data_IF_354037596369
#
_entry.id   IF_354037596369
#
_cell.length_a   1.000
_cell.length_b   1.000
_cell.length_c   1.000
_cell.angle_alpha   90.00
_cell.angle_beta   90.00
_cell.angle_gamma   90.00
#
_symmetry.space_group_name_H-M   'P 1'
#
loop_
_entity.id
_entity.type
_entity.pdbx_description
1 polymer ?
#
# COMPACT_ATOMS: atom_id res chain seq x y z
N UNK A 1 -11.46 -20.47 18.81
CA UNK A 1 -11.58 -19.27 19.45
C UNK A 1 -10.18 -17.96 19.37
N UNK A 2 -9.15 -18.21 19.99
CA UNK A 2 -8.12 -17.03 20.07
C UNK A 2 -8.04 -16.91 18.23
N UNK A 3 -7.65 -17.65 17.40
CA UNK A 3 -7.49 -17.60 15.93
C UNK A 3 -8.47 -16.91 15.31
N UNK A 4 -9.82 -17.52 15.54
CA UNK A 4 -10.96 -16.91 15.13
C UNK A 4 -11.35 -15.46 15.32
N UNK A 5 -11.16 -14.75 16.39
CA UNK A 5 -11.32 -13.47 17.50
C UNK A 5 -10.03 -12.84 16.19
N UNK A 6 -8.85 -12.97 16.52
CA UNK A 6 -7.55 -12.35 16.02
C UNK A 6 -7.75 -12.38 14.11
N UNK A 7 -8.33 -13.60 13.70
CA UNK A 7 -8.39 -13.38 11.79
C UNK A 7 -9.88 -12.03 11.93
N UNK A 8 -11.20 -12.24 12.54
CA UNK A 8 -11.74 -10.87 12.52
C UNK A 8 -11.51 -10.19 12.80
N UNK A 9 -10.67 -9.90 14.11
CA UNK A 9 -9.44 -8.52 14.16
C UNK A 9 -8.66 -7.91 12.75
N UNK A 10 -8.58 -8.92 12.42
CA UNK A 10 -7.72 -8.25 10.97
C UNK A 10 -8.35 -8.02 9.98
N UNK A 11 -9.93 -8.48 9.83
CA UNK A 11 -9.88 -8.53 8.60
C UNK A 11 -11.11 -6.87 9.26
N UNK A 12 -11.17 -6.68 10.32
CA UNK A 12 -11.97 -5.18 10.69
C UNK A 12 -10.53 -4.06 10.52
N UNK A 13 -9.42 -4.37 10.53
CA UNK A 13 -8.21 -3.86 10.52
C UNK A 13 -7.93 -3.57 8.86
N UNK A 14 -7.99 -4.22 8.14
CA UNK A 14 -7.89 -4.37 6.87
C UNK A 14 -9.08 -3.52 6.06
N UNK A 15 -9.75 -3.31 6.57
CA UNK A 15 -11.29 -3.04 6.01
C UNK A 15 -11.63 -1.34 6.08
N UNK A 16 -10.50 -1.35 7.60
CA UNK A 16 -10.57 0.28 7.89
C UNK A 16 -9.58 0.76 7.40
N UNK A 17 -8.25 0.21 6.99
CA UNK A 17 -7.38 0.40 6.46
C UNK A 17 -7.94 0.75 5.04
N UNK A 18 -8.36 0.44 4.45
CA UNK A 18 -8.87 0.19 3.14
C UNK A 18 -10.04 1.74 3.00
N UNK A 19 -10.77 1.39 3.74
CA UNK A 19 -11.72 2.94 3.74
C UNK A 19 -11.10 4.01 4.03
N UNK A 20 -10.03 3.71 4.74
CA UNK A 20 -9.14 5.56 4.96
C UNK A 20 -8.44 5.67 3.94
N UNK A 21 -7.98 4.72 2.90
CA UNK A 21 -7.40 5.48 2.02
C UNK A 21 -8.14 5.54 0.26
N UNK A 22 -9.06 4.35 0.37
CA UNK A 22 -10.37 4.60 -0.50
C UNK A 22 -11.56 4.94 -0.18
N UNK A 23 -12.08 5.94 -1.41
CA UNK A 23 -13.35 6.50 -0.86
C UNK A 23 -14.36 5.60 -1.04
N UNK A 24 -15.18 4.54 -0.45
CA UNK A 24 -16.44 3.89 -0.67
C UNK A 24 -17.34 4.63 -1.67
N UNK A 25 -17.72 5.48 -1.88
CA UNK A 25 -18.63 6.03 -2.45
C UNK A 25 -18.22 6.38 -3.93
N UNK A 26 -17.00 6.78 -4.26
CA UNK A 26 -16.05 6.55 -5.31
C UNK A 26 -16.07 5.19 -5.97
N UNK A 27 -15.60 4.76 -5.10
CA UNK A 27 -14.61 3.26 -5.80
C UNK A 27 -16.04 2.13 -6.05
N UNK A 28 -15.51 1.51 -6.91
CA UNK A 28 -16.49 0.34 -7.46
C UNK A 28 -16.60 -0.86 -6.57
N UNK A 29 -17.57 -1.57 -6.08
CA UNK A 29 -17.83 -2.37 -4.92
C UNK A 29 -17.07 -3.43 -5.02
N UNK A 30 -16.83 -4.02 -6.30
CA UNK A 30 -15.72 -5.24 -6.87
C UNK A 30 -14.54 -5.15 -6.44
N UNK A 31 -14.33 -3.96 -6.66
CA UNK A 31 -13.03 -3.58 -6.38
C UNK A 31 -12.39 -2.81 -5.30
N UNK A 32 -13.55 -2.74 -4.27
CA UNK A 32 -13.27 -2.72 -2.90
C UNK A 32 -13.07 -3.50 -2.50
N UNK A 33 -13.89 -4.94 -2.54
CA UNK A 33 -13.80 -6.56 -2.05
C UNK A 33 -12.29 -6.77 -2.15
N UNK A 34 -12.23 -7.16 -3.50
CA UNK A 34 -10.70 -7.35 -4.47
C UNK A 34 -9.31 -6.82 -3.37
N UNK A 35 -9.72 -5.38 -3.07
CA UNK A 35 -8.58 -4.91 -2.42
C UNK A 35 -8.84 -5.27 -1.05
N UNK A 36 -9.63 -5.36 -0.18
CA UNK A 36 -9.98 -6.01 0.66
C UNK A 36 -9.14 -7.29 1.30
N UNK A 37 -9.82 -8.40 0.63
CA UNK A 37 -9.27 -9.43 -0.10
C UNK A 37 -7.86 -9.85 0.12
N UNK A 38 -7.23 -8.79 -1.15
CA UNK A 38 -5.38 -9.06 -0.46
C UNK A 38 -4.87 -8.61 -0.01
N UNK A 39 -5.62 -7.31 1.04
CA UNK A 39 -4.81 -7.17 2.54
C UNK A 39 -5.08 -8.51 3.45
N UNK A 40 -6.73 -8.55 3.63
CA UNK A 40 -6.61 -9.48 4.89
C UNK A 40 -5.69 -10.86 4.44
N UNK A 41 -5.99 -11.91 3.47
CA UNK A 41 -5.39 -12.93 3.58
C UNK A 41 -3.61 -12.98 3.59
N UNK A 42 -2.89 -12.62 2.80
CA UNK A 42 -1.81 -12.24 3.41
C UNK A 42 -1.41 -11.76 5.07
N UNK A 43 -2.14 -10.97 5.46
CA UNK A 43 -1.85 -10.57 6.92
C UNK A 43 -2.10 -11.48 7.81
N UNK A 44 -3.45 -12.66 7.36
CA UNK A 44 -4.33 -13.53 8.08
C UNK A 44 -3.08 -14.70 8.10
N UNK A 45 -2.09 -15.07 7.17
CA UNK A 45 -0.88 -15.72 7.06
C UNK A 45 0.20 -15.80 7.97
N UNK A 46 -0.19 -14.25 8.42
CA UNK A 46 1.21 -13.92 9.67
C UNK A 46 0.87 -14.18 10.85
N UNK A 47 -0.46 -14.25 11.09
CA UNK A 47 -1.38 -14.62 12.38
C UNK A 47 -1.52 -15.73 12.09
N UNK A 48 -1.77 -16.84 11.23
CA UNK A 48 -1.66 -18.15 11.49
C UNK A 48 -0.44 -18.60 11.89
N UNK A 49 0.76 -17.99 11.64
CA UNK A 49 1.84 -19.13 11.36
C UNK A 49 2.71 -19.45 12.92
N UNK A 50 2.13 -18.51 14.10
CA UNK A 50 2.53 -18.74 15.22
C UNK A 50 1.64 -19.66 15.85
N UNK A 51 0.67 -20.11 15.44
CA UNK A 51 -0.15 -21.04 15.95
C UNK A 51 0.06 -22.30 15.29
N UNK A 52 0.80 -22.38 14.34
CA UNK A 52 1.07 -23.59 13.77
C UNK A 52 2.44 -23.69 14.18
N UNK A 53 3.05 -23.13 14.36
CA UNK A 53 4.53 -23.57 14.96
C UNK A 53 4.29 -23.60 16.06
N UNK A 54 3.25 -23.22 17.27
CA UNK A 54 3.20 -24.04 18.55
C UNK A 54 2.11 -25.41 18.48
N UNK A 55 1.59 -25.93 17.12
CA UNK A 55 0.89 -26.58 17.24
C UNK A 55 1.85 -28.05 17.02
N UNK A 56 2.70 -27.39 16.12
CA UNK A 56 3.60 -28.58 15.06
C UNK A 56 4.83 -28.99 16.73
N UNK A 57 4.99 -27.80 17.12
CA UNK A 57 6.02 -27.87 18.76
C UNK A 57 5.49 -28.87 19.70
N UNK A 58 4.17 -28.67 19.37
CA UNK A 58 3.62 -30.03 20.84
C UNK A 58 3.22 -31.14 20.05
N UNK A 59 2.86 -31.26 19.02
CA UNK A 59 3.34 -32.66 18.33
C UNK A 59 4.50 -33.30 18.39
N UNK A 60 5.13 -32.90 17.82
CA UNK A 60 6.75 -32.85 18.16
C UNK A 60 7.33 -33.66 19.73
N UNK A 61 6.81 -32.80 20.68
CA UNK A 61 7.36 -32.58 21.82
C UNK A 61 6.61 -34.13 22.71
N UNK A 62 8.03 -35.06 23.32
CA UNK A 62 7.78 -36.17 23.50
C UNK A 62 8.18 -36.23 25.41
N UNK A 63 7.04 -36.27 26.18
CA UNK A 63 7.29 -35.82 27.35
C UNK A 63 5.95 -35.23 28.28
N UNK A 64 6.54 -35.51 29.73
CA UNK A 64 5.15 -35.25 30.66
C UNK A 64 5.32 -33.69 30.95
N UNK A 65 6.42 -33.01 30.35
CA UNK A 65 5.96 -31.25 30.22
C UNK A 65 5.66 -30.96 29.38
N UNK A 66 4.62 -31.67 27.95
CA UNK A 66 3.85 -31.10 27.22
C UNK A 66 2.76 -30.53 27.52
N UNK A 67 2.76 -29.04 27.53
CA UNK A 67 1.47 -28.32 27.67
C UNK A 67 0.55 -28.02 26.53
N UNK A 68 -0.55 -28.53 25.96
CA UNK A 68 -1.27 -28.37 24.89
C UNK A 68 -1.54 -26.44 24.93
N UNK A 69 -1.11 -26.08 23.60
CA UNK A 69 -1.08 -24.67 23.59
C UNK A 69 -2.52 -24.27 23.46
N UNK A 70 -3.28 -22.81 23.78
CA UNK A 70 -4.47 -22.85 24.00
C UNK A 70 -5.05 -22.70 21.97
N UNK A 71 -4.49 -21.87 21.30
CA UNK A 71 -4.49 -22.05 20.12
C UNK A 71 -4.11 -22.95 19.52
N UNK A 72 -4.24 -24.38 19.80
CA UNK A 72 -3.61 -25.63 19.08
C UNK A 72 -4.58 -25.92 17.44
N UNK A 73 -3.83 -26.01 16.60
CA UNK A 73 -4.63 -26.17 15.21
C UNK A 73 -4.62 -27.50 15.07
N UNK A 74 -5.51 -28.67 14.60
CA UNK A 74 -5.22 -30.00 14.36
C UNK A 74 -4.80 -30.60 13.27
N UNK A 75 -3.36 -31.55 12.81
CA UNK A 75 -3.08 -31.28 11.44
C UNK A 75 -3.93 -31.27 10.36
N UNK A 76 -4.87 -31.40 10.12
CA UNK A 76 -5.96 -31.62 8.91
C UNK A 76 -6.46 -30.27 8.72
N UNK A 77 -6.75 -29.65 9.99
CA UNK A 77 -7.28 -28.54 9.93
C UNK A 77 -6.41 -27.33 9.62
N UNK A 78 -5.20 -27.41 9.81
CA UNK A 78 -3.45 -26.65 9.65
C UNK A 78 -3.65 -26.83 8.10
N UNK A 79 -3.56 -28.36 7.46
CA UNK A 79 -3.41 -28.46 6.16
C UNK A 79 -4.78 -27.79 5.45
N UNK A 80 -5.49 -27.99 5.36
CA UNK A 80 -6.92 -27.62 5.09
C UNK A 80 -6.93 -25.83 5.11
N UNK A 81 -6.47 -25.22 6.11
CA UNK A 81 -6.14 -23.65 5.52
C UNK A 81 -5.21 -23.44 5.34
N UNK A 82 -3.96 -23.83 5.50
CA UNK A 82 -2.78 -23.19 4.22
C UNK A 82 -3.15 -24.03 2.83
N UNK A 83 -3.83 -24.82 2.78
CA UNK A 83 -4.18 -25.01 1.29
C UNK A 83 -5.27 -24.45 0.50
N UNK A 84 -6.21 -23.85 1.15
CA UNK A 84 -7.33 -22.42 1.22
C UNK A 84 -6.60 -21.24 1.01
N UNK A 85 -5.47 -20.91 1.79
CA UNK A 85 -4.56 -19.83 1.91
C UNK A 85 -3.86 -19.79 0.47
N UNK A 86 -3.08 -20.82 0.43
CA UNK A 86 -2.10 -20.86 -0.74
C UNK A 86 -2.95 -20.47 -2.22
N UNK A 87 -4.02 -21.48 -2.65
CA UNK A 87 -4.83 -21.28 -3.65
C UNK A 87 -5.41 -20.12 -4.09
N UNK A 88 -5.82 -19.48 -2.85
CA UNK A 88 -6.61 -18.21 -2.78
C UNK A 88 -5.63 -17.27 -2.99
N UNK A 89 -4.46 -17.24 -2.46
CA UNK A 89 -3.26 -16.09 -3.07
C UNK A 89 -3.01 -16.19 -4.11
N UNK A 90 -2.83 -17.48 -4.65
CA UNK A 90 -1.95 -17.64 -5.99
C UNK A 90 -3.28 -17.16 -6.89
N UNK A 91 -4.64 -17.69 -6.87
CA UNK A 91 -5.27 -16.93 -7.96
C UNK A 91 -5.94 -15.58 -8.05
N UNK A 92 -5.67 -14.95 -6.95
CA UNK A 92 -5.86 -13.76 -6.61
C UNK A 92 -5.12 -13.10 -7.09
N UNK A 93 -3.37 -13.22 -6.99
CA UNK A 93 -2.12 -12.41 -7.31
C UNK A 93 -1.58 -12.56 -8.62
N UNK A 94 -2.50 -14.08 -9.07
CA UNK A 94 -1.54 -14.18 -10.72
C UNK A 94 -2.77 -13.99 -11.67
N UNK A 95 -3.99 -14.34 -11.85
CA UNK A 95 -4.85 -13.69 -12.49
C UNK A 95 -5.85 -12.71 -11.61
N UNK A 96 -6.55 -12.66 -10.98
CA UNK A 96 -8.05 -12.06 -10.62
C UNK A 96 -7.08 -10.25 -10.35
N UNK A 97 -6.10 -10.05 -9.24
CA UNK A 97 -5.66 -8.94 -9.69
C UNK A 97 -4.80 -8.41 -10.83
N UNK A 98 -4.81 -8.40 -11.81
CA UNK A 98 -3.46 -8.49 -12.82
C UNK A 98 -4.89 -8.07 -13.88
N UNK A 99 -5.52 -8.66 -14.12
CA UNK A 99 -6.78 -8.82 -14.64
C UNK A 99 -7.38 -7.20 -14.48
N UNK A 100 -8.22 -7.33 -12.90
CA UNK A 100 -8.85 -6.15 -12.25
C UNK A 100 -7.92 -4.93 -12.54
N UNK A 101 -7.13 -5.11 -12.78
CA UNK A 101 -5.69 -3.67 -12.74
C UNK A 101 -6.36 -3.29 -14.07
N UNK A 102 -5.54 -4.28 -15.49
CA UNK A 102 -5.40 -3.84 -16.58
C UNK A 102 -7.46 -3.56 -16.90
N UNK A 103 -7.94 -3.62 -16.31
CA UNK A 103 -9.61 -3.70 -16.77
C UNK A 103 -10.00 -1.94 -16.42
N UNK A 104 -9.54 -1.72 -15.07
CA UNK A 104 -9.74 -0.36 -14.75
C UNK A 104 -8.60 0.32 -15.44
N UNK A 105 -7.77 0.04 -16.51
CA UNK A 105 -6.78 0.75 -16.46
C UNK A 105 -7.12 1.12 -18.00
N UNK A 106 -8.06 0.26 -18.62
CA UNK A 106 -8.57 0.17 -19.97
C UNK A 106 -9.31 1.36 -20.63
N UNK A 107 -8.82 2.19 -21.36
CA UNK A 107 -9.59 3.31 -21.98
C UNK A 107 -11.01 2.98 -22.73
N UNK A 108 -10.77 1.61 -23.29
CA UNK A 108 -12.61 1.20 -23.98
C UNK A 108 -13.70 1.10 -23.15
N UNK A 109 -14.68 1.71 -24.08
CA UNK A 109 -15.77 1.58 -23.58
C UNK A 109 -16.39 0.35 -23.62
N UNK A 110 -16.34 -0.69 -23.80
CA UNK A 110 -16.98 -1.67 -24.28
C UNK A 110 -16.45 -3.12 -23.01
N UNK A 111 -17.62 -3.44 -22.26
CA UNK A 111 -16.77 -4.00 -21.27
C UNK A 111 -15.97 -5.85 -21.59
N UNK A 112 -16.42 -6.07 -23.07
CA UNK A 112 -16.24 -6.96 -23.76
C UNK A 112 -14.27 -6.95 -23.98
N UNK A 113 -14.08 -5.42 -24.52
CA UNK A 113 -13.12 -5.37 -25.24
C UNK A 113 -12.28 -4.72 -23.82
N UNK A 114 -12.22 -4.48 -22.93
CA UNK A 114 -11.71 -4.35 -21.50
C UNK A 114 -11.42 -5.29 -21.49
N UNK A 115 -12.27 -6.80 -20.83
CA UNK A 115 -11.91 -7.85 -20.61
C UNK A 115 -10.86 -8.45 -21.68
N UNK A 116 -10.97 -8.82 -22.42
CA UNK A 116 -10.28 -8.84 -23.95
C UNK A 116 -8.61 -8.31 -23.83
N UNK A 117 -8.62 -6.57 -23.88
CA UNK A 117 -7.50 -5.95 -23.31
C UNK A 117 -6.66 -6.74 -22.26
N UNK A 118 -7.48 -6.45 -20.81
CA UNK A 118 -6.59 -6.43 -19.53
C UNK A 118 -5.97 -8.40 -19.97
N UNK A 119 -6.66 -9.22 -20.57
CA UNK A 119 -6.51 -10.59 -20.42
C UNK A 119 -5.51 -10.59 -21.73
N UNK A 120 -5.33 -10.30 -22.64
CA UNK A 120 -4.14 -10.24 -23.79
C UNK A 120 -2.70 -9.64 -22.84
N UNK A 121 -2.67 -8.39 -22.53
CA UNK A 121 -2.06 -7.40 -21.76
C UNK A 121 -1.12 -8.55 -20.41
N UNK A 122 -1.91 -8.86 -19.90
CA UNK A 122 -1.60 -10.04 -19.04
C UNK A 122 -0.82 -11.09 -19.55
N UNK A 123 -1.34 -12.04 -20.14
CA UNK A 123 -0.54 -12.95 -21.34
C UNK A 123 0.22 -12.43 -21.91
N UNK A 124 0.71 -11.57 -22.42
CA UNK A 124 1.65 -11.29 -23.41
C UNK A 124 2.91 -10.92 -22.17
N UNK A 125 2.56 -10.20 -21.13
CA UNK A 125 3.70 -10.03 -19.82
C UNK A 125 4.04 -11.64 -19.38
N UNK A 126 3.24 -12.23 -19.04
CA UNK A 126 3.53 -13.64 -18.75
C UNK A 126 4.42 -14.47 -19.60
N UNK A 127 3.60 -14.63 -20.89
CA UNK A 127 5.01 -15.41 -22.20
C UNK A 127 6.26 -14.75 -21.98
N UNK A 128 6.45 -13.34 -21.56
CA UNK A 128 7.91 -13.20 -21.92
C UNK A 128 8.51 -13.39 -20.85
N UNK A 129 7.76 -13.44 -19.10
CA UNK A 129 8.63 -14.24 -17.82
C UNK A 129 9.13 -15.40 -18.33
N UNK A 130 7.65 -16.39 -19.07
CA UNK A 130 7.69 -17.70 -19.25
C UNK A 130 8.78 -18.05 -20.59
N UNK A 131 9.20 -17.24 -21.79
CA UNK A 131 9.72 -17.51 -22.38
C UNK A 131 11.62 -17.56 -21.60
N UNK A 132 11.75 -16.33 -20.64
CA UNK A 132 13.01 -15.98 -19.37
C UNK A 132 12.88 -17.74 -18.69
N UNK A 133 11.86 -18.33 -18.49
CA UNK A 133 12.45 -19.72 -17.46
C UNK A 133 12.83 -20.59 -18.26
N UNK A 134 12.37 -20.50 -19.89
CA UNK A 134 12.47 -21.58 -20.93
C UNK A 134 13.93 -21.32 -21.37
N UNK A 135 14.57 -20.25 -21.20
CA UNK A 135 15.89 -20.32 -21.36
C UNK A 135 16.79 -20.47 -20.34
N UNK A 136 16.17 -20.41 -18.87
CA UNK A 136 16.98 -20.86 -17.75
C UNK A 136 16.82 -22.45 -17.98
N UNK A 137 15.77 -22.97 -17.77
CA UNK A 137 15.35 -24.19 -17.66
C UNK A 137 16.10 -25.04 -19.37
N UNK A 138 16.41 -24.30 -20.15
CA UNK A 138 17.42 -25.02 -21.53
C UNK A 138 19.11 -24.67 -21.15
N UNK A 139 19.37 -23.83 -20.30
CA UNK A 139 20.51 -23.52 -19.34
C UNK A 139 20.80 -25.47 -18.65
N UNK A 140 19.36 -25.43 -18.24
CA UNK A 140 20.17 -26.64 -17.25
C UNK A 140 20.29 -27.91 -17.53
N UNK A 141 19.44 -27.73 -18.92
CA UNK A 141 19.37 -28.95 -19.97
C UNK A 141 20.41 -29.26 -20.18
N UNK A 142 21.34 -28.64 -20.80
CA UNK A 142 22.44 -28.08 -21.20
C UNK A 142 23.44 -29.01 -20.39
N UNK A 143 23.14 -28.64 -19.32
CA UNK A 143 24.35 -28.97 -18.00
C UNK A 143 23.90 -30.25 -17.57
N UNK A 144 22.99 -30.93 -18.25
CA UNK A 144 22.65 -32.51 -17.71
C UNK A 144 21.81 -32.34 -16.33
N UNK A 145 21.34 -31.32 -15.17
CA UNK A 145 20.76 -31.81 -14.32
C UNK A 145 19.57 -31.03 -14.14
N UNK A 146 18.55 -31.95 -15.54
CA UNK A 146 17.48 -31.50 -15.75
C UNK A 146 16.82 -33.16 -15.05
N UNK A 147 16.32 -32.97 -13.99
CA UNK A 147 15.65 -33.91 -13.05
C UNK A 147 14.16 -33.23 -12.63
N UNK A 148 13.02 -34.53 -12.41
CA UNK A 148 11.97 -33.38 -11.61
C UNK A 148 12.50 -33.03 -10.21
N UNK A 149 13.15 -34.20 -9.37
CA UNK A 149 13.60 -33.41 -8.18
C UNK A 149 14.15 -31.92 -8.03
N UNK A 150 15.34 -31.77 -9.18
CA UNK A 150 16.21 -30.57 -9.35
C UNK A 150 14.98 -29.20 -9.84
N UNK A 151 14.22 -29.89 -10.77
CA UNK A 151 13.27 -28.79 -11.12
C UNK A 151 12.34 -28.10 -10.04
N UNK A 152 12.33 -29.14 -9.14
CA UNK A 152 10.64 -28.90 -8.11
C UNK A 152 12.02 -28.22 -7.06
N UNK A 153 12.75 -28.22 -6.80
CA UNK A 153 13.81 -27.70 -5.70
C UNK A 153 14.00 -26.89 -6.37
N UNK A 154 14.10 -26.22 -7.71
CA UNK A 154 15.27 -25.02 -7.87
C UNK A 154 13.55 -24.22 -8.03
N UNK A 155 12.40 -24.37 -8.65
CA UNK A 155 11.47 -23.58 -8.50
C UNK A 155 11.23 -23.34 -7.37
N UNK A 156 11.15 -24.09 -6.05
CA UNK A 156 11.10 -23.88 -4.66
C UNK A 156 11.88 -22.56 -4.13
N UNK A 157 12.66 -22.88 -4.36
CA UNK A 157 14.10 -22.03 -4.44
C UNK A 157 13.97 -20.67 -5.01
N UNK A 158 13.69 -20.44 -6.03
CA UNK A 158 13.42 -19.60 -7.13
C UNK A 158 11.96 -18.64 -6.28
N UNK A 159 10.88 -19.23 -6.23
CA UNK A 159 9.71 -18.62 -5.46
C UNK A 159 10.10 -18.23 -3.76
N UNK A 160 10.93 -19.09 -3.03
CA UNK A 160 11.71 -18.19 -1.69
C UNK A 160 12.59 -17.21 -1.99
N UNK A 161 12.65 -17.39 -2.79
CA UNK A 161 14.06 -16.04 -3.11
C UNK A 161 13.54 -14.72 -3.12
N UNK A 162 12.69 -14.83 -4.18
CA UNK A 162 11.28 -13.50 -4.15
C UNK A 162 11.29 -13.11 -3.00
N UNK A 163 10.46 -13.92 -2.28
CA UNK A 163 9.99 -13.53 -0.79
C UNK A 163 11.31 -13.21 0.26
N UNK A 164 12.50 -13.97 0.13
CA UNK A 164 13.65 -13.45 0.72
C UNK A 164 14.11 -11.91 0.33
N UNK A 165 14.47 -11.88 -1.10
CA UNK A 165 14.84 -10.33 -1.41
C UNK A 165 14.00 -9.53 -1.01
N UNK A 166 13.00 -9.48 -0.85
CA UNK A 166 12.22 -8.46 -0.70
C UNK A 166 12.40 -8.07 0.81
N UNK A 167 12.38 -9.11 1.21
CA UNK A 167 12.18 -9.16 3.21
C UNK A 167 13.67 -8.09 3.55
N UNK A 168 14.42 -8.92 3.43
CA UNK A 168 16.14 -8.13 2.98
C UNK A 168 16.04 -6.79 3.21
N UNK A 169 15.33 -6.55 2.04
CA UNK A 169 15.28 -4.70 1.44
C UNK A 169 14.61 -4.45 2.31
N UNK A 170 12.76 -4.79 2.49
CA UNK A 170 11.97 -3.80 2.91
C UNK A 170 12.76 -3.97 4.57
N UNK A 171 13.35 -4.95 5.39
CA UNK A 171 13.71 -4.98 7.02
C UNK A 171 14.47 -4.02 6.81
N UNK A 172 15.71 -4.03 5.80
CA UNK A 172 16.75 -2.42 5.82
C UNK A 172 15.98 -1.47 6.39
N UNK A 173 15.14 -1.03 5.46
CA UNK A 173 14.37 0.14 5.40
C UNK A 173 13.59 0.56 6.69
N UNK A 174 12.59 -0.77 7.43
CA UNK A 174 11.88 -0.73 8.64
C UNK A 174 12.68 -0.70 9.56
N UNK A 175 14.11 -0.93 9.84
CA UNK A 175 14.79 -0.84 11.26
C UNK A 175 15.69 0.17 11.44
N UNK A 176 15.84 0.94 10.07
CA UNK A 176 16.26 2.32 10.56
C UNK A 176 15.26 3.47 10.24
N UNK A 177 14.63 3.49 9.08
CA UNK A 177 13.82 4.25 8.76
C UNK A 177 12.83 4.80 9.72
N UNK A 178 11.94 3.71 10.35
CA UNK A 178 10.49 3.54 10.99
C UNK A 178 11.30 4.44 12.65
N UNK A 179 12.90 3.47 13.47
CA UNK A 179 12.76 4.47 14.25
C UNK A 179 13.13 6.07 14.03
N UNK A 180 13.55 6.54 13.01
CA UNK A 180 14.02 7.78 12.40
C UNK A 180 12.75 8.90 12.28
N UNK A 181 11.97 8.13 11.86
CA UNK A 181 10.68 8.69 11.75
C UNK A 181 9.66 9.03 12.82
N UNK A 182 9.64 8.15 13.31
CA UNK A 182 9.45 7.92 15.00
C UNK A 182 9.89 8.99 15.87
N UNK A 183 10.86 9.69 15.74
CA UNK A 183 11.38 10.32 16.43
C UNK A 183 11.44 11.60 15.76
N UNK A 184 11.60 12.35 14.64
CA UNK A 184 10.73 12.87 14.12
C UNK A 184 9.69 13.89 14.20
N UNK A 185 8.65 12.66 14.98
CA UNK A 185 7.44 13.21 15.02
C UNK A 185 7.21 13.49 16.65
N UNK A 186 8.78 13.51 17.07
CA UNK A 186 8.68 14.23 18.49
C UNK A 186 8.91 15.80 18.61
N UNK A 187 9.48 16.08 17.56
CA UNK A 187 9.66 17.62 17.69
C UNK A 187 9.13 18.31 15.87
N UNK A 188 7.92 18.95 16.42
CA UNK A 188 6.99 19.82 15.63
C UNK A 188 7.58 20.98 15.00
N UNK A 189 8.78 21.45 15.25
CA UNK A 189 10.19 22.42 14.88
C UNK A 189 10.34 21.71 13.88
N UNK A 190 11.03 20.92 13.53
CA UNK A 190 11.86 19.95 12.96
C UNK A 190 10.59 19.60 11.30
N UNK A 191 9.51 19.12 11.85
CA UNK A 191 8.30 18.82 10.80
C UNK A 191 7.20 20.04 10.33
N UNK A 192 7.65 21.34 10.99
CA UNK A 192 7.60 22.41 10.07
C UNK A 192 8.42 22.36 8.79
N UNK A 193 9.64 22.77 9.51
CA UNK A 193 10.73 23.25 8.72
C UNK A 193 10.77 22.01 7.48
N UNK A 194 10.74 20.90 7.44
CA UNK A 194 10.54 19.51 6.56
C UNK A 194 9.71 19.73 5.70
N UNK A 195 8.24 20.35 5.75
CA UNK A 195 7.11 20.71 5.64
C UNK A 195 7.24 21.95 4.40
N UNK A 196 7.87 22.78 4.86
CA UNK A 196 8.59 24.26 4.28
C UNK A 196 9.43 23.69 3.25
N UNK A 197 10.41 23.24 3.65
CA UNK A 197 11.55 22.47 2.34
C UNK A 197 10.90 21.61 1.08
N UNK A 198 9.80 21.18 1.69
CA UNK A 198 9.30 20.39 0.44
C UNK A 198 8.42 21.14 -0.08
N UNK A 199 7.97 21.97 0.00
CA UNK A 199 6.71 22.68 -0.32
C UNK A 199 6.86 23.14 -1.69
N UNK A 200 8.00 23.69 -2.31
CA UNK A 200 8.12 23.80 -3.58
C UNK A 200 7.98 22.76 -4.74
N UNK A 201 8.42 21.62 -4.17
CA UNK A 201 8.64 20.16 -5.26
C UNK A 201 7.07 19.92 -4.73
N UNK A 202 6.32 19.90 -4.21
CA UNK A 202 5.05 19.65 -4.21
C UNK A 202 4.24 19.97 -5.13
N UNK A 203 4.53 21.88 -4.78
CA UNK A 203 4.00 22.79 -5.65
C UNK A 203 3.74 22.64 -7.24
N UNK A 204 5.42 22.83 -7.57
CA UNK A 204 5.76 21.88 -8.83
C UNK A 204 5.07 20.99 -9.42
N UNK A 205 5.20 20.21 -8.52
CA UNK A 205 4.53 18.67 -9.07
C UNK A 205 2.73 18.24 -9.55
N UNK A 206 2.30 19.51 -8.55
CA UNK A 206 0.78 19.97 -8.36
C UNK A 206 1.36 20.70 -10.31
N UNK A 207 1.81 21.77 -10.51
CA UNK A 207 1.97 22.48 -11.83
C UNK A 207 2.00 21.49 -13.22
N UNK A 208 2.91 20.99 -12.79
CA UNK A 208 3.26 19.45 -13.76
C UNK A 208 2.24 19.11 -14.38
N UNK A 209 1.86 18.02 -12.85
CA UNK A 209 0.40 17.10 -13.44
C UNK A 209 -0.98 17.61 -14.01
N UNK A 210 -0.99 19.43 -13.69
CA UNK A 210 -1.72 19.95 -14.29
C UNK A 210 -2.27 20.24 -15.47
N UNK A 211 -0.42 20.88 -16.11
CA UNK A 211 -0.02 20.74 -17.51
C UNK A 211 -0.27 19.57 -18.29
N UNK A 212 0.47 18.28 -17.62
CA UNK A 212 0.45 16.65 -18.13
C UNK A 212 -1.31 16.79 -18.82
N UNK A 213 -2.38 16.87 -17.68
CA UNK A 213 -3.73 16.50 -17.51
C UNK A 213 -4.55 17.88 -18.99
N UNK A 214 -4.05 18.89 -19.12
CA UNK A 214 -3.97 20.15 -20.32
C UNK A 214 -3.65 19.67 -21.67
N UNK A 215 -2.59 19.04 -21.74
CA UNK A 215 -2.00 18.41 -22.98
C UNK A 215 -2.96 17.09 -23.23
N UNK A 216 -3.13 16.41 -22.05
CA UNK A 216 -4.33 15.43 -22.68
C UNK A 216 -5.44 15.35 -23.17
N UNK A 217 -6.22 16.72 -22.59
CA UNK A 217 -7.44 17.24 -22.76
C UNK A 217 -7.35 18.04 -24.25
N UNK A 218 -6.31 18.40 -24.36
CA UNK A 218 -5.90 19.37 -26.13
C UNK A 218 -5.43 18.30 -27.22
N UNK A 219 -4.94 17.51 -26.59
CA UNK A 219 -5.23 15.86 -27.54
C UNK A 219 -6.33 15.47 -27.99
N UNK A 220 -7.40 15.19 -27.51
CA UNK A 220 -8.18 15.23 -27.97
C UNK A 220 -9.37 16.03 -28.37
N UNK A 221 -9.11 17.95 -28.21
CA UNK A 221 -9.89 19.18 -28.43
C UNK A 221 -9.54 19.46 -30.12
N UNK A 222 -8.33 18.98 -30.48
CA UNK A 222 -7.35 19.26 -31.76
C UNK A 222 -8.04 18.50 -32.61
N UNK A 223 -8.55 16.88 -32.26
CA UNK A 223 -8.94 15.83 -33.56
C UNK A 223 -10.01 16.85 -34.49
N UNK A 224 -10.16 16.94 -35.47
CA UNK A 224 -10.76 16.95 -36.56
C UNK A 224 -12.11 16.10 -36.72
N UNK A 225 -13.30 16.83 -37.33
CA UNK A 225 -14.23 16.45 -37.74
C UNK A 225 -14.76 15.67 -36.38
N UNK A 226 -14.37 15.99 -35.41
CA UNK A 226 -15.11 15.31 -34.29
C UNK A 226 -16.71 15.43 -33.79
N UNK A 227 -17.21 16.15 -34.97
CA UNK A 227 -18.71 16.74 -34.25
C UNK A 227 -19.45 16.37 -35.26
N UNK A 228 -19.13 15.23 -36.25
CA UNK A 228 -19.21 14.41 -37.46
C UNK A 228 -20.01 13.50 -36.99
N UNK A 229 -21.70 13.39 -37.05
CA UNK A 229 -22.71 12.21 -36.49
C UNK A 229 -23.24 11.06 -37.19
N UNK A 230 -22.19 10.74 -38.91
CA UNK A 230 -22.23 10.01 -39.38
C UNK A 230 -21.18 9.03 -38.94
N UNK A 231 -20.11 9.78 -38.49
CA UNK A 231 -19.20 8.76 -38.37
C UNK A 231 -19.50 7.28 -37.02
N UNK A 232 -18.86 6.54 -37.56
CA UNK A 232 -19.43 4.99 -36.61
C UNK A 232 -18.82 5.00 -35.30
N UNK A 233 -17.38 6.19 -35.07
CA UNK A 233 -16.51 6.49 -33.79
C UNK A 233 -17.22 7.95 -33.31
N UNK A 234 -18.02 8.08 -33.52
CA UNK A 234 -19.05 9.53 -33.01
C UNK A 234 -19.70 9.31 -30.88
N UNK A 235 -20.05 8.22 -31.41
CA UNK A 235 -20.58 7.63 -29.77
C UNK A 235 -19.62 7.25 -28.88
N UNK A 236 -18.35 7.57 -29.37
CA UNK A 236 -17.08 7.23 -28.63
C UNK A 236 -16.79 8.23 -28.59
N UNK A 237 -16.60 9.87 -29.01
CA UNK A 237 -16.08 11.06 -28.85
C UNK A 237 -17.29 11.11 -27.52
N UNK A 238 -18.30 11.31 -28.26
CA UNK A 238 -19.45 12.00 -27.27
C UNK A 238 -19.59 11.31 -25.76
N UNK A 239 -19.01 10.35 -25.71
CA UNK A 239 -18.69 9.66 -23.93
C UNK A 239 -17.44 10.03 -23.55
N UNK A 240 -16.44 10.29 -24.45
CA UNK A 240 -15.19 11.22 -23.87
C UNK A 240 -15.91 12.53 -23.42
N UNK A 241 -16.46 13.28 -24.53
CA UNK A 241 -16.81 14.81 -23.56
C UNK A 241 -17.86 14.48 -23.08
N UNK A 242 -19.12 14.25 -22.55
CA UNK A 242 -19.93 13.71 -21.55
C UNK A 242 -19.20 13.31 -19.97
N UNK A 243 -18.27 12.33 -20.20
CA UNK A 243 -17.73 11.85 -18.91
C UNK A 243 -16.80 13.36 -18.52
N UNK A 244 -15.85 14.17 -19.12
CA UNK A 244 -15.03 14.74 -18.80
C UNK A 244 -15.94 16.57 -18.86
N UNK A 245 -17.02 16.83 -19.00
CA UNK A 245 -17.45 17.55 -19.44
C UNK A 245 -17.18 19.16 -18.28
N UNK A 246 -17.28 19.04 -17.34
CA UNK A 246 -16.52 19.83 -16.26
C UNK A 246 -15.37 20.18 -16.42
N UNK A 247 -14.07 18.94 -16.70
CA UNK A 247 -12.46 19.60 -17.27
C UNK A 247 -12.54 20.10 -18.19
N UNK A 248 -13.70 20.10 -19.60
CA UNK A 248 -13.41 20.69 -20.52
C UNK A 248 -14.16 22.57 -20.34
N UNK A 249 -15.23 22.70 -19.78
CA UNK A 249 -15.58 23.97 -19.04
C UNK A 249 -14.61 24.37 -18.36
N UNK A 250 -14.21 23.58 -17.71
CA UNK A 250 -12.95 24.48 -16.34
C UNK A 250 -11.62 24.87 -17.33
N UNK A 251 -11.54 23.67 -18.10
CA UNK A 251 -9.70 24.32 -18.67
C UNK A 251 -10.06 24.99 -20.08
N UNK A 252 -11.07 25.32 -20.77
CA UNK A 252 -11.44 25.70 -22.14
C UNK A 252 -10.56 27.03 -22.48
N UNK A 253 -9.64 27.59 -22.17
CA UNK A 253 -9.29 28.90 -22.67
C UNK A 253 -8.05 28.39 -22.88
N UNK A 254 -7.34 27.43 -21.54
CA UNK A 254 -6.18 26.94 -21.46
C UNK A 254 -5.71 26.07 -22.94
N UNK A 255 -6.97 25.46 -23.11
CA UNK A 255 -7.05 24.40 -24.24
C UNK A 255 -6.53 24.75 -25.23
N UNK A 256 -7.48 26.07 -25.54
CA UNK A 256 -7.65 27.00 -26.69
C UNK A 256 -6.22 27.29 -27.20
N UNK A 257 -5.36 28.08 -26.23
CA UNK A 257 -4.24 28.75 -25.94
C UNK A 257 -3.15 27.89 -26.03
N UNK A 258 -2.94 26.32 -26.36
CA UNK A 258 -2.11 25.97 -25.91
C UNK A 258 -1.73 25.27 -27.13
N UNK A 259 -0.24 25.66 -27.56
CA UNK A 259 0.33 25.79 -28.85
C UNK A 259 1.38 25.20 -29.27
N UNK A 260 1.17 23.70 -28.49
CA UNK A 260 1.87 22.88 -28.75
C UNK A 260 0.73 22.33 -29.95
N UNK A 261 2.12 21.85 -31.03
CA UNK A 261 1.12 21.19 -32.53
C UNK A 261 1.04 19.97 -32.07
N UNK A 262 -0.12 19.30 -32.16
CA UNK A 262 -0.29 18.01 -32.15
C UNK A 262 0.04 17.05 -33.24
N UNK A 263 0.42 16.30 -32.99
CA UNK A 263 1.31 15.35 -34.19
C UNK A 263 -0.27 14.90 -35.04
N UNK A 264 -0.13 15.27 -36.49
CA UNK A 264 -1.09 14.98 -37.10
C UNK A 264 -1.42 13.17 -37.08
N UNK A 265 -2.19 12.91 -36.79
CA UNK A 265 -2.65 11.32 -36.51
C UNK A 265 -3.22 11.33 -37.70
N UNK A 266 -2.51 10.18 -38.86
CA UNK A 266 -3.37 9.71 -40.10
C UNK A 266 -4.07 8.73 -39.73
N UNK A 267 -4.64 8.16 -38.59
CA UNK A 267 -5.97 7.00 -38.89
C UNK A 267 -6.52 7.47 -37.38
N UNK A 268 -7.39 8.02 -37.28
CA UNK A 268 -8.30 8.04 -35.55
C UNK A 268 -9.42 6.30 -35.52
N UNK A 269 -8.29 5.69 -35.31
CA UNK A 269 -9.39 4.59 -34.93
C UNK A 269 -9.42 4.26 -33.43
N UNK A 270 -10.86 3.12 -33.38
CA UNK A 270 -11.35 3.17 -31.51
C UNK A 270 -9.83 3.02 -30.23
N UNK A 271 -9.27 2.22 -30.77
CA UNK A 271 -7.61 2.07 -30.28
C UNK A 271 -7.16 3.59 -29.86
N UNK A 272 -7.19 4.58 -30.96
CA UNK A 272 -6.30 5.87 -30.21
C UNK A 272 -7.22 6.48 -29.04
N UNK A 273 -8.73 6.32 -29.94
CA UNK A 273 -9.55 6.88 -28.38
C UNK A 273 -9.41 6.58 -27.10
N UNK A 274 -9.41 5.11 -27.73
CA UNK A 274 -9.74 4.64 -25.84
C UNK A 274 -7.97 4.60 -25.14
N UNK A 275 -6.91 5.02 -26.28
CA UNK A 275 -5.16 5.29 -25.17
C UNK A 275 -5.59 7.21 -24.82
N UNK A 276 -6.16 8.07 -25.59
CA UNK A 276 -6.68 9.34 -25.13
C UNK A 276 -7.42 9.71 -24.06
N UNK A 277 -8.97 8.50 -24.15
CA UNK A 277 -9.36 8.59 -23.11
C UNK A 277 -8.75 7.90 -21.32
N UNK A 278 -7.75 6.66 -21.68
CA UNK A 278 -6.97 6.18 -20.77
C UNK A 278 -6.06 7.28 -20.00
N UNK A 279 -5.64 8.01 -21.20
CA UNK A 279 -4.28 9.33 -20.72
C UNK A 279 -4.77 10.22 -20.02
N UNK A 280 -6.30 10.56 -20.64
CA UNK A 280 -7.48 11.84 -19.48
C UNK A 280 -6.94 10.92 -18.53
N UNK A 281 -7.55 10.27 -17.93
CA UNK A 281 -7.97 9.38 -16.53
C UNK A 281 -6.74 9.51 -15.80
N UNK A 282 -5.64 9.04 -16.37
CA UNK A 282 -4.53 8.86 -15.55
C UNK A 282 -4.15 10.01 -14.86
N UNK A 283 -3.87 11.16 -16.48
CA UNK A 283 -3.41 12.66 -15.81
C UNK A 283 -4.43 13.46 -14.95
N UNK A 284 -6.04 12.73 -15.47
CA UNK A 284 -6.23 13.56 -13.94
C UNK A 284 -6.30 12.63 -12.71
N UNK A 285 -6.21 11.45 -12.39
CA UNK A 285 -6.05 11.06 -10.92
C UNK A 285 -4.96 11.24 -10.85
N UNK A 286 -3.57 11.48 -11.38
CA UNK A 286 -2.27 11.86 -11.23
C UNK A 286 -2.34 13.50 -10.69
N UNK A 287 -3.31 14.24 -11.11
CA UNK A 287 -3.48 15.81 -10.67
C UNK A 287 -4.08 15.98 -9.52
N UNK A 288 -5.24 14.87 -9.38
CA UNK A 288 -6.32 14.69 -7.90
C UNK A 288 -5.00 13.94 -6.88
N UNK A 289 -4.17 13.36 -7.18
CA UNK A 289 -3.47 12.83 -5.81
C UNK A 289 -2.52 13.47 -5.71
N UNK A 290 -1.61 14.44 -6.54
CA UNK A 290 -0.79 15.72 -6.23
C UNK A 290 -1.27 17.09 -5.67
N UNK A 291 -2.33 17.38 -6.23
CA UNK A 291 -3.24 18.40 -5.35
C UNK A 291 -4.19 18.48 -4.19
N UNK A 292 -4.17 17.03 -3.90
CA UNK A 292 -4.41 16.69 -2.27
C UNK A 292 -3.41 16.35 -1.24
N UNK A 293 -2.07 15.82 -2.30
CA UNK A 293 -0.89 15.79 -1.09
C UNK A 293 -0.58 17.50 -0.88
N UNK A 294 -0.22 18.42 -1.50
CA UNK A 294 -0.58 19.75 -1.65
C UNK A 294 -0.91 20.13 -0.35
N UNK A 295 -2.73 20.18 -0.98
CA UNK A 295 -3.41 21.05 -0.07
C UNK A 295 -3.31 19.92 1.66
N UNK A 296 -2.78 19.32 1.64
CA UNK A 296 -2.75 18.07 2.94
C UNK A 296 -1.61 18.67 3.64
N UNK A 297 -0.36 18.41 3.03
CA UNK A 297 0.61 19.56 3.20
C UNK A 297 0.55 20.86 3.79
N UNK A 298 0.52 21.61 3.22
CA UNK A 298 -0.08 22.99 3.30
C UNK A 298 -1.26 23.37 4.82
N UNK A 299 -2.38 22.30 4.64
CA UNK A 299 -3.04 22.27 5.66
C UNK A 299 -2.01 21.96 7.24
N UNK A 300 -1.19 20.74 7.05
CA UNK A 300 -0.33 20.33 8.10
C UNK A 300 1.24 21.07 8.68
N UNK A 301 1.21 22.09 7.40
CA UNK A 301 2.58 23.29 7.85
C UNK A 301 1.62 24.63 8.50
N UNK A 302 0.49 25.00 8.17
CA UNK A 302 -0.15 25.81 9.22
C UNK A 302 -0.43 25.06 10.65
N UNK A 303 -0.68 23.94 10.77
CA UNK A 303 -0.88 23.78 11.91
C UNK A 303 0.38 23.13 13.10
N UNK A 304 1.52 23.08 12.01
CA UNK A 304 2.91 22.67 13.17
C UNK A 304 3.18 24.28 13.21
N UNK A 305 3.06 25.20 12.48
CA UNK A 305 3.06 26.47 12.86
C UNK A 305 1.95 27.34 13.80
N UNK A 306 1.16 27.01 13.96
CA UNK A 306 0.23 27.22 15.23
C UNK A 306 1.11 26.40 16.34
N UNK A 307 1.23 25.39 16.19
CA UNK A 307 1.84 24.20 17.72
C UNK A 307 3.12 24.78 17.95
N UNK A 308 4.00 25.35 16.49
CA UNK A 308 5.14 25.98 17.57
C UNK A 308 4.85 27.44 17.97
N UNK A 309 4.01 28.28 17.71
CA UNK A 309 3.70 29.39 17.89
C UNK A 309 3.07 29.52 19.61
N UNK A 310 2.39 27.91 19.82
CA UNK A 310 1.74 27.95 21.00
C UNK A 310 2.45 27.63 21.77
N UNK A 311 3.56 27.04 22.17
CA UNK A 311 4.69 26.96 22.75
C UNK A 311 5.50 28.15 23.51
N UNK A 312 4.95 29.47 22.76
CA UNK A 312 5.56 30.74 23.44
C UNK A 312 4.60 31.37 24.27
N UNK A 313 3.22 31.21 23.78
CA UNK A 313 1.89 31.59 23.84
C UNK A 313 1.21 31.03 25.56
N UNK A 314 1.19 29.60 25.16
CA UNK A 314 0.75 28.94 25.97
C UNK A 314 -0.82 28.46 26.03
N UNK A 315 -1.33 29.17 24.81
CA UNK A 315 -2.40 28.56 24.35
C UNK A 315 -2.56 28.08 22.70
N UNK A 316 -3.37 26.70 22.58
CA UNK A 316 -3.32 26.62 21.27
C UNK A 316 -4.35 27.00 20.76
N UNK A 317 -4.08 28.14 19.94
CA UNK A 317 -4.96 29.07 19.03
C UNK A 317 -4.62 28.44 17.43
N UNK A 318 -5.33 27.45 16.62
CA UNK A 318 -5.49 27.41 15.35
C UNK A 318 -6.35 28.03 14.02
N UNK A 319 -5.63 28.39 13.29
CA UNK A 319 -6.00 29.12 12.29
C UNK A 319 -6.78 28.44 11.34
N UNK A 320 -7.19 26.51 11.28
CA UNK A 320 -7.05 25.56 10.59
C UNK A 320 -8.43 25.42 11.30
N UNK A 321 -9.43 24.45 10.12
CA UNK A 321 -10.46 24.15 10.52
C UNK A 321 -10.38 22.73 10.58
N UNK A 322 -10.95 21.50 11.66
CA UNK A 322 -11.71 22.05 12.92
C UNK A 322 -11.44 22.58 13.73
N UNK A 323 -9.84 22.69 14.05
CA UNK A 323 -8.99 22.93 15.55
C UNK A 323 -9.75 24.29 15.69
N UNK A 324 -9.81 25.20 14.74
CA UNK A 324 -10.19 26.76 15.14
C UNK A 324 -11.81 26.79 15.57
N UNK A 325 -12.67 25.75 15.39
CA UNK A 325 -14.22 25.63 15.90
C UNK A 325 -14.18 25.06 17.26
N UNK A 326 -12.99 24.01 17.63
CA UNK A 326 -13.12 23.63 18.70
C UNK A 326 -13.45 24.62 19.93
N UNK A 327 -13.75 23.96 21.52
CA UNK A 327 -14.07 24.64 22.24
C UNK A 327 -13.04 24.74 23.11
N UNK A 328 -12.95 25.78 23.72
CA UNK A 328 -11.15 25.91 24.25
C UNK A 328 -10.72 24.92 25.36
N UNK A 329 -11.72 23.96 25.92
CA UNK A 329 -11.34 22.87 26.95
C UNK A 329 -11.03 21.97 25.90
N UNK A 330 -11.23 21.20 24.50
CA UNK A 330 -10.68 20.31 23.53
C UNK A 330 -9.47 21.32 23.07
N UNK A 331 -8.94 22.33 22.52
CA UNK A 331 -7.83 23.21 22.52
C UNK A 331 -7.22 23.05 23.45
N UNK A 332 -7.21 22.90 24.81
CA UNK A 332 -6.18 22.54 26.03
C UNK A 332 -5.80 21.21 25.90
N UNK A 333 -6.58 20.12 26.07
CA UNK A 333 -6.21 18.81 25.71
C UNK A 333 -5.31 18.82 24.60
N UNK A 334 -5.58 19.17 23.51
CA UNK A 334 -4.78 18.95 22.53
C UNK A 334 -2.88 19.96 22.54
N UNK A 335 -3.09 20.99 23.53
CA UNK A 335 -1.85 21.50 23.42
C UNK A 335 -1.33 20.73 24.35
N UNK A 336 -1.67 19.75 25.36
CA UNK A 336 -1.10 18.64 26.31
C UNK A 336 -0.92 17.61 25.58
N UNK A 337 -1.84 17.22 25.08
CA UNK A 337 -1.20 16.09 24.11
C UNK A 337 -0.03 16.41 23.19
N UNK A 338 -0.53 17.32 22.21
CA UNK A 338 0.80 17.74 21.44
C UNK A 338 2.31 18.30 21.60
N UNK A 339 1.91 18.99 22.73
CA UNK A 339 3.28 19.55 23.24
C UNK A 339 3.97 19.03 24.32
N UNK A 340 2.87 18.33 25.21
CA UNK A 340 3.48 17.77 26.68
C UNK A 340 3.48 16.32 26.07
N UNK A 341 2.73 15.43 25.96
CA UNK A 341 2.25 13.45 26.22
C UNK A 341 3.24 13.08 25.01
N UNK A 342 2.79 13.74 23.83
CA UNK A 342 3.67 13.22 22.59
C UNK A 342 4.65 13.18 22.35
N UNK A 343 5.42 14.28 22.54
CA UNK A 343 7.18 13.89 22.18
C UNK A 343 7.74 13.10 23.26
N UNK A 344 7.38 12.63 24.62
CA UNK A 344 7.41 11.57 25.26
C UNK A 344 7.38 10.32 24.75
N UNK A 345 6.18 10.50 24.53
CA UNK A 345 5.50 8.82 24.03
C UNK A 345 6.12 8.63 22.73
N UNK A 346 6.30 9.37 21.55
CA UNK A 346 7.50 9.31 20.50
C UNK A 346 8.34 9.02 20.61
N UNK A 347 9.06 9.87 22.15
CA UNK A 347 10.51 9.34 22.02
C UNK A 347 10.66 7.44 22.49
N UNK A 348 9.64 7.60 23.50
CA UNK A 348 9.91 6.01 24.15
C UNK A 348 9.57 4.96 23.41
N UNK A 349 8.85 5.18 22.06
CA UNK A 349 8.52 4.39 20.60
C UNK A 349 9.78 3.95 19.93
N UNK A 350 10.58 5.25 20.18
CA UNK A 350 11.74 5.05 19.59
C UNK A 350 12.66 4.37 19.72
N UNK A 351 12.97 4.43 20.91
CA UNK A 351 13.79 3.84 22.13
C UNK A 351 13.91 2.66 21.62
N UNK A 352 11.72 1.88 21.96
CA UNK A 352 11.81 0.62 21.42
C UNK A 352 12.15 0.31 20.46
N UNK A 353 11.56 0.77 19.38
CA UNK A 353 11.65 0.39 17.66
C UNK A 353 13.57 0.47 17.82
N UNK A 354 14.17 1.16 18.03
CA UNK A 354 15.63 1.15 18.23
C UNK A 354 16.16 -0.07 18.65
N UNK A 355 15.87 -0.32 19.89
CA UNK A 355 16.33 -2.16 20.62
C UNK A 355 16.18 -2.85 20.37
N UNK A 356 14.71 -2.89 19.51
CA UNK A 356 14.72 -4.19 18.45
C UNK A 356 15.18 -4.37 17.23
N UNK A 357 15.55 -2.93 16.62
CA UNK A 357 16.16 -2.91 15.14
C UNK A 357 17.72 -3.68 15.45
N UNK A 358 18.71 -2.89 17.17
CA UNK A 358 19.54 -3.64 17.06
C UNK A 358 19.22 -5.05 17.86
N UNK A 359 18.21 -5.62 18.36
CA UNK A 359 18.16 -7.35 18.53
C UNK A 359 18.12 -8.01 17.36
N UNK A 360 17.53 -7.13 16.48
CA UNK A 360 17.44 -8.18 15.14
C UNK A 360 18.86 -8.65 14.38
N UNK A 361 19.47 -7.47 14.14
CA UNK A 361 20.79 -7.12 13.66
C UNK A 361 21.81 -8.09 14.36
N UNK A 362 22.10 -7.90 16.05
CA UNK A 362 22.86 -8.66 16.43
C UNK A 362 22.31 -9.89 16.12
N UNK A 363 21.38 -10.45 16.02
CA UNK A 363 20.78 -12.02 16.34
C UNK A 363 20.90 -12.30 15.07
N UNK A 364 20.79 -11.59 13.77
CA UNK A 364 21.77 -12.20 12.39
C UNK A 364 22.65 -12.16 12.22
N UNK A 365 23.50 -11.66 13.04
CA UNK A 365 25.25 -10.88 12.79
C UNK A 365 25.65 -12.28 13.65
N UNK A 366 25.19 -12.78 14.90
CA UNK A 366 25.39 -13.40 15.83
C UNK A 366 24.87 -14.78 15.55
N UNK A 367 23.45 -15.67 14.03
CA UNK A 367 23.49 -16.75 13.76
C UNK A 367 25.35 -17.17 13.65
N UNK A 368 25.62 -16.50 12.68
CA UNK A 368 26.58 -17.34 11.61
C UNK A 368 27.83 -17.62 12.78
N UNK A 369 28.46 -16.65 13.23
CA UNK A 369 29.17 -16.83 14.44
C UNK A 369 29.37 -17.59 16.11
N UNK A 370 28.31 -17.18 16.72
CA UNK A 370 28.13 -17.82 17.93
C UNK A 370 26.82 -17.85 18.32
N UNK A 371 25.87 -18.96 17.71
CA UNK A 371 24.43 -19.20 17.67
C UNK A 371 23.89 -18.94 19.26
N UNK A 372 24.50 -19.31 20.30
CA UNK A 372 24.23 -19.53 20.98
C UNK A 372 23.84 -17.80 22.16
N UNK A 373 24.60 -16.93 21.35
CA UNK A 373 24.35 -15.52 21.77
C UNK A 373 23.29 -14.90 21.52
N UNK A 374 22.40 -15.45 20.36
CA UNK A 374 21.43 -14.49 19.73
C UNK A 374 20.48 -14.02 20.78
N UNK A 375 20.14 -13.03 20.65
CA UNK A 375 18.82 -12.10 21.25
C UNK A 375 18.25 -13.00 21.03
N UNK A 376 17.24 -12.86 20.19
CA UNK A 376 16.03 -13.62 19.89
C UNK A 376 15.81 -14.60 19.93
N UNK A 377 17.53 -15.62 19.79
CA UNK A 377 17.48 -17.01 20.27
C UNK A 377 16.80 -17.15 21.84
N UNK A 378 17.60 -16.46 22.76
CA UNK A 378 17.98 -16.62 24.26
C UNK A 378 16.22 -16.18 24.39
N UNK A 379 15.74 -15.28 24.15
CA UNK A 379 14.13 -14.95 24.02
C UNK A 379 13.51 -16.37 23.95
N UNK A 380 13.56 -17.12 22.37
CA UNK A 380 12.71 -18.32 21.90
C UNK A 380 13.00 -19.36 22.93
N UNK A 381 14.19 -19.53 23.62
CA UNK A 381 14.36 -20.17 24.65
C UNK A 381 13.63 -20.22 25.90
N UNK A 382 13.47 -18.99 26.60
CA UNK A 382 12.58 -18.66 27.27
C UNK A 382 11.28 -18.94 27.14
N UNK A 383 10.63 -18.52 25.93
CA UNK A 383 9.54 -18.48 25.82
C UNK A 383 9.48 -19.89 25.09
N UNK A 384 10.08 -21.07 24.91
CA UNK A 384 9.46 -22.18 24.92
C UNK A 384 9.08 -22.83 25.87
N UNK A 385 9.28 -22.42 27.17
CA UNK A 385 8.96 -22.80 28.66
C UNK A 385 7.38 -22.42 28.37
N UNK A 386 6.79 -21.23 28.18
CA UNK A 386 5.75 -20.43 28.30
C UNK A 386 5.40 -19.98 26.93
N UNK A 387 4.16 -21.19 26.30
CA UNK A 387 3.49 -21.24 24.95
C UNK A 387 2.18 -20.30 24.63
N UNK A 388 2.05 -19.81 26.06
CA UNK A 388 1.27 -18.27 25.73
C UNK A 388 2.24 -17.45 25.55
N UNK A 389 3.12 -17.17 26.25
CA UNK A 389 4.05 -15.75 26.14
C UNK A 389 4.44 -15.85 24.66
N UNK A 390 5.39 -16.94 24.18
CA UNK A 390 5.41 -17.62 22.41
C UNK A 390 4.00 -16.86 21.46
N UNK A 391 2.60 -17.17 21.93
CA UNK A 391 1.93 -16.68 21.26
C UNK A 391 1.55 -15.01 21.51
N UNK A 392 1.88 -14.77 22.49
CA UNK A 392 1.71 -13.53 23.37
C UNK A 392 2.59 -12.17 22.27
N UNK A 393 3.90 -12.49 22.18
CA UNK A 393 4.93 -11.70 22.10
C UNK A 393 4.79 -11.49 20.51
N UNK A 394 4.28 -12.63 19.34
CA UNK A 394 3.80 -12.26 18.11
C UNK A 394 2.95 -11.69 17.98
N UNK A 395 2.33 -11.20 19.13
CA UNK A 395 0.84 -9.99 19.07
C UNK A 395 1.27 -8.21 18.88
N UNK A 396 2.15 -8.00 19.34
CA UNK A 396 2.19 -6.35 19.12
C UNK A 396 3.23 -6.02 17.90
N UNK A 397 3.13 -6.38 17.04
CA UNK A 397 3.49 -6.16 15.85
C UNK A 397 2.24 -5.88 14.37
N UNK A 398 1.45 -5.24 14.68
CA UNK A 398 0.25 -4.75 13.56
C UNK A 398 -0.44 -3.33 13.66
N UNK A 399 -1.24 -3.19 15.53
CA UNK A 399 -1.49 -2.09 15.71
C UNK A 399 -1.42 -0.86 15.41
N UNK A 400 -0.14 -0.44 15.35
CA UNK A 400 0.83 0.74 15.34
C UNK A 400 0.96 2.29 14.00
N UNK A 401 -0.79 2.08 13.87
CA UNK A 401 -0.76 3.02 13.25
C UNK A 401 -1.28 4.22 14.17
N UNK A 402 -0.41 5.26 14.69
CA UNK A 402 -0.71 5.95 15.58
C UNK A 402 -2.69 6.79 15.35
N UNK A 403 -3.36 6.40 16.73
CA UNK A 403 -4.53 6.84 16.57
C UNK A 403 -4.92 8.08 16.74
N UNK A 404 -4.11 9.17 16.30
CA UNK A 404 -3.97 10.30 16.52
C UNK A 404 -3.65 11.51 15.14
N UNK A 405 -2.94 10.49 13.94
CA UNK A 405 -3.69 11.33 12.58
C UNK A 405 -5.29 10.81 12.44
N UNK A 406 -5.96 10.39 12.93
CA UNK A 406 -7.52 10.53 13.12
C UNK A 406 -8.45 11.72 12.96
N UNK A 407 -7.53 12.99 13.65
CA UNK A 407 -7.83 14.53 13.96
C UNK A 407 -7.42 15.12 12.36
N UNK A 408 -6.52 14.75 12.05
CA UNK A 408 -6.23 14.87 10.24
C UNK A 408 -6.75 14.85 9.25
N UNK A 409 -6.66 13.91 9.09
CA UNK A 409 -7.51 12.96 7.81
C UNK A 409 -9.48 13.18 7.67
N UNK A 410 -9.88 13.06 9.44
CA UNK A 410 -11.49 12.91 9.48
C UNK A 410 -12.03 13.87 9.63
N UNK A 411 -11.75 14.87 9.62
CA UNK A 411 -12.06 16.55 9.44
C UNK A 411 -12.15 16.97 8.53
N UNK A 412 -11.89 16.37 7.07
CA UNK A 412 -11.57 16.77 5.78
C UNK A 412 -12.91 16.35 4.89
N UNK A 413 -13.92 15.52 5.37
CA UNK A 413 -14.88 15.12 5.25
C UNK A 413 -16.21 14.90 5.67
N UNK A 414 -16.40 16.10 6.19
CA UNK A 414 -17.54 16.91 6.62
C UNK A 414 -17.53 18.10 5.69
#
# INVERSE_FOLDING_TARGET
MLFETLSVICFIASVATLSRYANPKTTSIPVYILASLSWFLPTAAIFLLPFDISSTSYRDCKGPDCQKPKGYLESATSYFIWRCLYWTLFFLTWVILPISSGYVESGHISRKLKIKQAIRNHIRYNLFVGFILLIILFIITIKGYLSWHNLTAFVMVAANSWGIILIVTFMGVGLVRIPRIVKHYSNPQYLLSNLEKTAVSLRNSVEDSELDLIESLHTFWAIPNRDDTFNSIYPFFKTIETENSDLFKRYRQRIETYNNPVQSTQNINEEYLASIRKNISISYLKFQVNSYQWDTAKKSAFFYQDLVAAKSSHYLDSSIEPIKSWPTWKKNLAYIWYLQLAPYIYFALYALFTTISIAILQSEAMVTIYPKWTIIGALFRYCKNNSFLLEVLFFPILTKKSPFIIIHKRNLHL
#
